data_IF_994164877319
#
_entry.id   IF_994164877319
#
_cell.length_a   1.000
_cell.length_b   1.000
_cell.length_c   1.000
_cell.angle_alpha   90.00
_cell.angle_beta   90.00
_cell.angle_gamma   90.00
#
_symmetry.space_group_name_H-M   'P 1'
#
loop_
_entity.id
_entity.type
_entity.pdbx_description
1 polymer ?
#
# COMPACT_ATOMS: atom_id res chain seq x y z
N UNK A 1 9.92 10.85 -9.39
CA UNK A 1 8.70 10.71 -9.32
C UNK A 1 8.27 9.41 -9.51
N UNK A 2 7.80 8.12 -8.46
CA UNK A 2 7.39 6.73 -9.17
C UNK A 2 6.02 6.77 -9.92
N UNK A 3 6.28 6.77 -11.25
CA UNK A 3 4.97 6.87 -11.81
C UNK A 3 4.40 5.56 -12.11
N UNK A 4 3.34 5.12 -11.16
CA UNK A 4 2.76 3.94 -11.12
C UNK A 4 1.68 4.13 -12.50
N UNK A 5 1.54 5.16 -13.31
CA UNK A 5 1.07 5.68 -14.69
C UNK A 5 1.04 4.20 -15.60
N UNK A 6 2.46 3.84 -15.83
CA UNK A 6 2.67 2.55 -16.71
C UNK A 6 2.66 1.09 -16.22
N UNK A 7 2.30 0.65 -14.63
CA UNK A 7 1.96 -0.65 -14.19
C UNK A 7 0.82 -1.05 -14.95
N UNK A 8 0.60 -2.31 -15.12
CA UNK A 8 -0.52 -3.07 -15.92
C UNK A 8 -1.21 -3.42 -14.30
N UNK A 9 -3.11 -2.96 -14.27
CA UNK A 9 -3.28 -3.28 -13.33
C UNK A 9 -3.15 -4.51 -12.49
N UNK A 10 -3.16 -5.01 -13.35
CA UNK A 10 -2.67 -6.97 -12.68
C UNK A 10 -1.06 -6.45 -11.55
N UNK A 11 -0.73 -6.08 -12.18
CA UNK A 11 0.81 -5.56 -11.15
C UNK A 11 0.86 -4.71 -10.28
N UNK A 12 -0.45 -3.46 -10.40
CA UNK A 12 -0.94 -2.77 -9.13
C UNK A 12 -1.58 -3.66 -8.45
N UNK A 13 -2.25 -4.77 -8.60
CA UNK A 13 -3.26 -5.66 -7.49
C UNK A 13 -2.25 -6.92 -6.36
N UNK A 14 -1.12 -6.57 -7.34
CA UNK A 14 -0.27 -7.91 -7.07
C UNK A 14 0.50 -6.84 -5.56
N UNK A 15 1.14 -5.89 -5.98
CA UNK A 15 1.72 -4.84 -5.15
C UNK A 15 0.66 -4.01 -4.03
N UNK A 16 -0.78 -4.16 -4.08
CA UNK A 16 -1.43 -3.93 -3.39
C UNK A 16 -1.69 -4.84 -2.29
N UNK A 17 -1.29 -6.37 -2.71
CA UNK A 17 -2.09 -7.61 -1.86
C UNK A 17 -0.73 -7.69 -0.97
N UNK A 18 0.36 -7.46 -1.64
CA UNK A 18 1.91 -7.45 -0.72
C UNK A 18 2.05 -6.43 0.53
N UNK A 19 1.53 -5.18 -0.22
CA UNK A 19 1.55 -4.12 1.08
C UNK A 19 0.19 -4.13 1.70
N UNK A 20 -0.65 -4.83 1.67
CA UNK A 20 -2.32 -4.89 2.86
C UNK A 20 -1.56 -6.35 3.25
N UNK A 21 -0.14 -7.28 2.80
CA UNK A 21 0.29 -8.38 4.30
C UNK A 21 1.37 -7.53 5.29
N UNK A 22 2.25 -7.02 4.38
CA UNK A 22 2.86 -6.17 5.01
C UNK A 22 2.08 -5.09 6.33
N UNK A 23 1.35 -4.55 5.73
CA UNK A 23 0.46 -3.88 6.66
C UNK A 23 -0.54 -4.58 8.26
N UNK A 24 -0.47 -6.16 7.47
CA UNK A 24 -1.12 -6.77 8.32
C UNK A 24 -0.06 -7.31 9.32
N UNK A 25 1.13 -7.55 9.25
CA UNK A 25 2.27 -7.97 9.84
C UNK A 25 2.89 -7.07 10.53
N UNK A 26 2.64 -5.25 10.32
CA UNK A 26 3.23 -4.29 11.14
C UNK A 26 2.05 -3.67 12.50
N UNK A 27 0.63 -4.56 11.71
CA UNK A 27 -0.69 -4.31 12.85
C UNK A 27 -0.34 -5.21 14.37
N UNK A 28 0.16 -6.66 13.64
CA UNK A 28 0.59 -7.52 14.29
C UNK A 28 1.43 -7.24 15.45
N UNK A 29 2.82 -6.53 14.61
CA UNK A 29 4.07 -6.44 15.55
C UNK A 29 3.62 -5.18 16.27
N UNK A 30 2.75 -4.08 16.01
CA UNK A 30 2.31 -3.35 16.77
C UNK A 30 1.04 -3.35 18.19
N UNK A 31 0.30 -4.43 17.98
CA UNK A 31 -0.20 -4.74 18.71
C UNK A 31 0.51 -5.99 20.01
N UNK A 32 1.46 -6.55 19.61
CA UNK A 32 2.44 -7.25 20.83
C UNK A 32 4.14 -5.87 21.01
N UNK A 33 2.98 -5.05 20.90
CA UNK A 33 4.40 -3.74 21.04
C UNK A 33 5.23 -3.80 21.15
N UNK A 34 6.19 -4.59 19.96
CA UNK A 34 7.40 -4.47 18.99
C UNK A 34 8.08 -3.30 18.20
N UNK A 35 6.60 -2.70 17.84
CA UNK A 35 7.11 -1.43 16.62
C UNK A 35 6.94 -0.38 17.47
N UNK A 36 8.33 -0.41 17.09
CA UNK A 36 8.81 1.68 17.35
C UNK A 36 8.61 2.29 16.41
N UNK A 37 8.32 1.98 14.81
CA UNK A 37 8.26 2.48 13.85
C UNK A 37 6.96 2.65 13.42
N UNK A 38 5.47 3.34 14.23
CA UNK A 38 4.70 3.75 13.62
C UNK A 38 4.46 4.53 12.56
N UNK A 39 5.76 5.49 11.88
CA UNK A 39 5.32 6.26 11.04
C UNK A 39 5.69 5.50 9.63
N UNK A 40 6.18 4.14 9.91
CA UNK A 40 6.22 3.17 8.59
C UNK A 40 4.85 2.58 8.18
N UNK A 41 3.79 2.71 8.99
CA UNK A 41 2.53 2.02 9.09
C UNK A 41 1.68 3.41 8.07
N UNK A 42 2.23 4.42 8.74
CA UNK A 42 1.41 5.75 8.09
C UNK A 42 1.50 5.59 6.89
N UNK A 43 2.68 5.81 6.21
CA UNK A 43 3.79 5.41 4.42
C UNK A 43 2.52 4.15 3.89
N UNK A 44 2.97 2.86 4.43
CA UNK A 44 2.40 1.95 4.02
C UNK A 44 0.54 2.22 3.57
N UNK A 45 0.09 2.97 4.41
CA UNK A 45 -1.32 3.15 4.38
C UNK A 45 -1.63 4.45 3.18
N UNK A 46 -0.41 5.61 3.27
CA UNK A 46 -0.45 6.04 2.14
C UNK A 46 -0.17 5.86 0.66
N UNK A 47 0.54 4.88 0.98
CA UNK A 47 1.15 4.05 -0.52
C UNK A 47 -0.20 3.20 -1.10
N UNK A 48 -0.88 2.43 -0.27
CA UNK A 48 -1.92 1.75 -0.77
C UNK A 48 -3.57 2.76 -0.97
N UNK A 49 -3.73 3.89 -0.41
CA UNK A 49 -4.34 4.94 -0.93
C UNK A 49 -4.01 5.06 -2.21
N UNK A 50 -2.65 5.56 -2.50
CA UNK A 50 -2.61 6.42 -3.77
C UNK A 50 -2.52 5.02 -4.66
N UNK A 51 -2.31 4.14 -4.62
CA UNK A 51 -2.57 3.37 -5.80
C UNK A 51 -3.84 2.77 -5.91
N UNK A 52 -4.77 3.03 -4.65
CA UNK A 52 -6.17 2.54 -5.49
C UNK A 52 -6.90 4.14 -6.30
N UNK A 53 -6.27 5.27 -5.54
CA UNK A 53 -6.75 6.44 -6.77
C UNK A 53 -6.02 6.27 -8.09
N UNK A 54 -4.99 5.85 -8.26
CA UNK A 54 -4.48 5.97 -10.03
C UNK A 54 -5.02 4.63 -10.21
N UNK A 55 -5.71 3.32 -9.93
CA UNK A 55 -6.51 2.17 -10.35
C UNK A 55 -7.95 3.10 -10.52
N UNK A 56 -8.40 4.04 -10.01
CA UNK A 56 -9.84 4.50 -10.18
C UNK A 56 -9.92 5.79 -10.80
N UNK A 57 -8.80 6.38 -11.27
CA UNK A 57 -8.26 7.18 -12.19
C UNK A 57 -8.32 6.90 -13.29
N UNK A 58 -7.66 5.73 -13.67
CA UNK A 58 -7.62 4.56 -15.21
C UNK A 58 -8.92 4.23 -14.94
N UNK A 59 -10.10 3.68 -14.15
CA UNK A 59 -10.99 3.26 -14.43
C UNK A 59 -11.95 4.48 -15.11
N UNK A 60 -11.92 5.92 -14.74
CA UNK A 60 -12.78 6.70 -14.64
C UNK A 60 -12.90 7.64 -16.00
N UNK A 61 -11.50 7.19 -16.98
CA UNK A 61 -10.90 7.79 -17.71
C UNK A 61 -11.59 7.70 -18.85
#
# INVERSE_FOLDING_TARGET
MEDFSKKPAEELKGLLKENREKLRQMRFDLAAGKVKDIRSIRSVKKNIARMLTFLNKNKNA
#
